data_IF_339627727273
#
_entry.id   IF_339627727273
#
_cell.length_a   1.000
_cell.length_b   1.000
_cell.length_c   1.000
_cell.angle_alpha   90.00
_cell.angle_beta   90.00
_cell.angle_gamma   90.00
#
_symmetry.space_group_name_H-M   'P 1'
#
loop_
_entity.id
_entity.type
_entity.pdbx_description
1 polymer ?
#
# COMPACT_ATOMS: atom_id res chain seq x y z
N UNK A 1 20.33 35.29 26.60
CA UNK A 1 19.99 36.16 27.39
C UNK A 1 20.90 36.45 28.25
N UNK A 2 21.73 36.37 29.30
CA UNK A 2 22.73 36.73 30.20
C UNK A 2 24.04 37.96 29.59
N UNK A 3 24.15 37.36 28.57
CA UNK A 3 25.25 38.64 27.78
C UNK A 3 24.22 39.75 27.34
N UNK A 4 22.98 39.15 26.80
CA UNK A 4 22.36 41.05 26.77
C UNK A 4 22.00 41.93 27.86
N UNK A 5 21.78 41.18 29.27
CA UNK A 5 21.81 41.81 30.65
C UNK A 5 23.09 42.39 31.06
N UNK A 6 23.81 42.02 30.43
CA UNK A 6 25.40 42.69 31.07
C UNK A 6 26.24 41.11 31.90
N UNK A 7 25.46 40.26 32.24
CA UNK A 7 26.15 39.41 33.07
C UNK A 7 26.97 38.42 32.37
N UNK A 8 28.18 37.83 32.89
CA UNK A 8 29.49 37.01 32.82
C UNK A 8 29.72 35.96 33.61
N UNK A 9 28.79 35.27 33.54
CA UNK A 9 29.16 33.89 34.62
C UNK A 9 29.27 32.22 33.73
N UNK A 10 30.52 32.42 33.38
CA UNK A 10 31.23 31.56 32.96
C UNK A 10 30.79 29.57 33.19
N UNK A 11 30.81 29.67 34.81
CA UNK A 11 30.22 28.67 35.59
C UNK A 11 29.27 28.38 35.56
N UNK A 12 27.88 29.07 35.46
CA UNK A 12 26.81 28.55 34.98
C UNK A 12 26.06 28.36 34.05
N UNK A 13 27.26 28.22 32.98
CA UNK A 13 26.67 27.58 31.82
C UNK A 13 27.64 26.63 31.15
N UNK A 14 28.51 25.87 31.89
CA UNK A 14 29.51 24.48 32.10
C UNK A 14 28.29 23.62 31.59
N UNK A 15 28.69 23.24 30.19
CA UNK A 15 27.94 21.85 29.84
C UNK A 15 28.07 20.28 29.87
N UNK A 16 27.94 19.76 28.98
CA UNK A 16 28.93 18.00 28.94
C UNK A 16 28.95 17.58 27.48
N UNK A 17 29.90 17.24 27.44
CA UNK A 17 30.23 16.85 25.64
C UNK A 17 29.84 16.11 25.51
N UNK A 18 29.02 15.91 24.22
CA UNK A 18 28.49 14.39 23.49
C UNK A 18 29.21 13.35 23.10
N UNK A 19 30.33 13.72 23.09
CA UNK A 19 31.69 12.67 22.39
C UNK A 19 32.15 11.45 23.28
N UNK A 20 31.37 10.32 23.37
CA UNK A 20 31.40 9.35 24.24
C UNK A 20 30.45 8.90 25.45
N UNK A 21 29.45 9.79 25.12
CA UNK A 21 28.45 9.67 25.83
C UNK A 21 27.36 8.51 25.08
N UNK A 22 26.45 7.65 25.95
CA UNK A 22 25.57 6.74 25.31
C UNK A 22 24.90 7.15 25.22
N UNK A 23 24.05 7.24 23.65
CA UNK A 23 22.52 7.56 23.43
C UNK A 23 21.72 6.23 23.22
N UNK A 24 20.60 6.19 23.95
CA UNK A 24 19.78 5.34 23.83
C UNK A 24 18.45 5.63 23.14
N UNK A 25 18.54 4.96 21.53
CA UNK A 25 17.39 5.38 21.07
C UNK A 25 16.18 3.83 20.99
N UNK A 26 14.89 4.62 21.15
CA UNK A 26 13.87 3.71 21.35
C UNK A 26 13.20 4.21 20.15
N UNK A 27 12.73 3.01 19.25
CA UNK A 27 12.66 3.24 17.78
C UNK A 27 13.65 3.00 16.83
N UNK A 28 13.78 2.40 16.02
CA UNK A 28 14.92 2.79 15.12
C UNK A 28 14.33 2.61 13.44
N UNK A 29 13.21 3.16 13.21
CA UNK A 29 12.44 3.31 12.12
C UNK A 29 13.45 4.23 11.43
N UNK A 30 12.67 4.90 10.47
CA UNK A 30 13.08 6.22 9.48
C UNK A 30 14.32 7.16 10.54
N UNK A 31 13.11 7.71 11.34
CA UNK A 31 13.37 8.78 12.09
C UNK A 31 14.80 8.70 12.61
N UNK A 32 14.46 7.35 13.74
CA UNK A 32 15.44 7.12 14.91
C UNK A 32 16.87 6.66 13.88
N UNK A 33 16.80 6.22 13.33
CA UNK A 33 17.62 5.83 12.18
C UNK A 33 18.47 6.80 11.86
N UNK A 34 17.95 7.81 11.19
CA UNK A 34 18.66 8.96 10.81
C UNK A 34 19.26 9.53 11.79
N UNK A 35 18.62 9.87 13.51
CA UNK A 35 18.95 10.15 14.45
C UNK A 35 20.02 9.66 14.70
N UNK A 36 20.55 8.43 14.75
CA UNK A 36 21.48 7.06 14.93
C UNK A 36 23.06 7.45 13.58
N UNK A 37 22.65 7.92 12.83
CA UNK A 37 23.64 8.10 11.84
C UNK A 37 23.93 9.68 11.90
N UNK A 38 23.64 10.19 12.38
CA UNK A 38 23.68 12.01 12.95
C UNK A 38 25.01 11.53 14.18
N UNK A 39 23.94 11.03 15.51
CA UNK A 39 24.92 11.12 16.96
C UNK A 39 26.08 10.11 16.37
N UNK A 40 26.11 9.31 15.59
CA UNK A 40 27.77 8.92 15.51
C UNK A 40 28.73 9.13 15.02
N UNK A 41 28.54 11.28 14.30
CA UNK A 41 29.75 11.92 13.48
C UNK A 41 29.71 12.66 15.04
N UNK A 42 28.95 12.87 15.86
CA UNK A 42 29.48 13.21 17.40
C UNK A 42 30.28 12.42 18.27
N UNK A 43 30.85 11.23 17.49
CA UNK A 43 30.97 10.11 18.65
C UNK A 43 30.50 9.58 19.56
N UNK A 44 29.23 9.02 19.65
CA UNK A 44 28.72 8.86 20.68
C UNK A 44 28.26 7.52 20.43
N UNK A 45 28.49 6.45 21.34
CA UNK A 45 28.12 4.79 21.45
C UNK A 45 26.35 5.01 21.93
N UNK A 46 26.31 4.38 20.67
CA UNK A 46 24.72 4.11 20.52
C UNK A 46 24.24 2.76 20.46
N UNK A 47 23.10 2.94 21.79
CA UNK A 47 22.02 1.53 21.84
C UNK A 47 20.93 1.97 21.40
N UNK A 48 20.41 0.91 20.78
CA UNK A 48 19.13 0.99 20.21
C UNK A 48 17.86 -0.11 20.53
N UNK A 49 16.52 0.10 20.83
CA UNK A 49 15.56 -0.87 21.39
C UNK A 49 14.87 -0.59 20.00
N UNK A 50 14.54 -2.00 19.62
CA UNK A 50 13.30 -1.94 18.32
C UNK A 50 13.00 -3.27 18.06
N UNK A 51 11.43 -3.69 18.55
CA UNK A 51 11.27 -5.37 18.39
C UNK A 51 11.23 -5.79 16.81
N UNK A 52 11.54 -4.94 15.70
CA UNK A 52 10.89 -5.50 14.74
C UNK A 52 12.40 -4.98 13.80
N UNK A 53 13.41 -4.56 14.27
CA UNK A 53 14.58 -4.62 13.26
C UNK A 53 15.79 -5.46 13.79
N UNK A 54 16.45 -6.01 12.73
CA UNK A 54 17.53 -7.08 13.08
C UNK A 54 18.61 -6.78 13.25
N UNK A 55 19.48 -7.09 14.47
CA UNK A 55 20.90 -6.76 14.56
C UNK A 55 21.66 -6.23 13.27
N UNK A 56 21.59 -6.98 12.59
CA UNK A 56 22.63 -6.17 11.58
C UNK A 56 21.98 -4.74 10.93
N UNK A 57 20.63 -5.07 10.82
CA UNK A 57 20.09 -3.34 10.41
C UNK A 57 21.17 -2.47 11.29
N UNK A 58 20.75 -2.75 12.84
CA UNK A 58 20.90 -2.02 13.62
C UNK A 58 22.55 -1.80 13.57
N UNK A 59 23.53 -2.86 13.37
CA UNK A 59 25.22 -2.59 13.33
C UNK A 59 25.50 -1.90 12.04
N UNK A 60 24.98 -1.70 10.92
CA UNK A 60 24.90 -1.20 9.82
C UNK A 60 24.94 0.66 10.04
N UNK A 61 24.68 0.92 11.40
CA UNK A 61 24.14 2.40 11.55
C UNK A 61 24.71 2.53 12.78
N UNK A 62 25.78 2.14 13.16
CA UNK A 62 26.60 1.69 13.95
C UNK A 62 25.79 1.32 15.65
N UNK A 63 24.63 1.19 16.24
CA UNK A 63 23.92 0.69 17.60
C UNK A 63 24.16 -0.77 17.67
N UNK A 64 24.32 -0.95 18.68
CA UNK A 64 24.06 -1.96 19.12
C UNK A 64 22.43 -2.52 19.74
N UNK A 65 21.66 -3.10 19.14
CA UNK A 65 20.56 -3.86 19.44
C UNK A 65 20.32 -4.13 21.03
N UNK A 66 19.32 -4.24 22.06
CA UNK A 66 19.54 -4.26 23.09
C UNK A 66 18.09 -4.26 23.93
N UNK A 67 17.74 -4.97 25.17
CA UNK A 67 15.90 -5.00 25.62
C UNK A 67 15.88 -3.01 26.16
N UNK A 68 14.99 -3.05 26.44
CA UNK A 68 14.22 -1.47 27.09
C UNK A 68 15.11 -1.34 28.22
N UNK A 69 15.47 -2.25 29.21
CA UNK A 69 15.99 -1.73 30.83
C UNK A 69 17.48 -2.08 30.31
N UNK A 70 17.78 -2.50 29.51
CA UNK A 70 19.26 -2.33 29.01
C UNK A 70 19.63 -1.12 28.61
N UNK A 71 18.99 -0.51 27.94
CA UNK A 71 19.35 0.44 27.19
C UNK A 71 19.10 1.76 28.13
N UNK A 72 17.79 1.37 28.96
CA UNK A 72 17.68 2.73 29.70
C UNK A 72 18.90 2.92 31.34
N UNK A 73 19.15 2.08 31.52
CA UNK A 73 20.56 1.98 32.36
C UNK A 73 21.86 2.43 31.66
N UNK A 74 22.00 2.59 30.48
CA UNK A 74 23.42 2.48 30.00
C UNK A 74 23.57 4.15 28.87
N UNK A 75 22.35 4.04 28.62
CA UNK A 75 22.14 5.71 28.09
C UNK A 75 22.48 6.63 28.67
N UNK A 76 23.05 8.16 28.77
CA UNK A 76 23.53 9.21 29.27
C UNK A 76 22.31 9.72 28.82
N UNK A 77 22.04 10.02 27.42
CA UNK A 77 20.44 10.60 26.48
C UNK A 77 19.57 9.67 25.77
N UNK A 78 18.91 9.23 26.79
CA UNK A 78 17.34 8.79 26.17
C UNK A 78 16.32 9.37 25.10
N UNK A 79 16.50 8.72 23.46
CA UNK A 79 15.50 9.59 22.50
C UNK A 79 14.66 8.61 22.32
N UNK A 80 13.03 9.22 21.54
CA UNK A 80 12.15 7.98 21.69
C UNK A 80 11.68 8.27 20.54
N UNK A 81 11.68 7.37 19.71
CA UNK A 81 10.96 7.44 17.82
C UNK A 81 9.96 6.56 17.89
N UNK A 82 9.19 6.16 18.71
CA UNK A 82 8.09 4.81 18.19
C UNK A 82 6.31 5.35 17.94
N UNK A 83 6.14 5.04 17.15
CA UNK A 83 4.39 5.72 17.57
C UNK A 83 3.78 5.32 18.51
N UNK A 84 2.97 6.08 18.49
CA UNK A 84 1.54 5.72 20.04
C UNK A 84 1.00 4.71 19.24
N UNK A 85 0.85 3.32 19.81
CA UNK A 85 0.05 1.93 19.92
C UNK A 85 -0.16 1.67 20.75
N UNK A 86 -1.06 0.92 21.40
CA UNK A 86 -1.25 -0.10 23.03
C UNK A 86 -0.33 -0.91 23.40
N UNK A 87 0.65 -1.02 22.82
CA UNK A 87 1.70 -1.43 22.76
C UNK A 87 3.37 -1.24 23.14
N UNK A 88 2.66 0.71 22.94
CA UNK A 88 3.98 1.76 23.33
C UNK A 88 3.62 2.65 24.49
N UNK A 89 2.44 2.89 24.52
CA UNK A 89 1.53 3.65 25.20
C UNK A 89 1.79 3.40 26.82
N UNK A 90 2.60 4.71 26.87
CA UNK A 90 3.17 4.90 28.44
C UNK A 90 4.36 3.98 29.03
N UNK A 91 5.31 3.52 27.34
CA UNK A 91 6.36 3.01 27.21
C UNK A 91 7.42 3.21 28.15
N UNK A 92 7.94 4.76 28.55
CA UNK A 92 8.28 5.27 29.79
C UNK A 92 7.10 6.01 30.63
N UNK A 93 7.27 4.85 31.53
CA UNK A 93 6.78 5.35 33.00
C UNK A 93 7.65 5.33 34.82
N UNK A 94 6.95 5.12 35.53
CA UNK A 94 7.78 5.07 36.69
C UNK A 94 8.80 3.92 36.54
N UNK A 95 8.22 3.40 36.34
CA UNK A 95 9.47 2.23 36.85
C UNK A 95 10.56 1.94 35.91
N UNK A 96 10.21 2.88 34.74
CA UNK A 96 11.41 2.93 33.54
C UNK A 96 12.29 4.16 33.97
N UNK A 97 11.46 5.33 34.43
CA UNK A 97 12.41 6.24 35.04
C UNK A 97 13.55 5.77 36.26
N UNK A 98 13.22 4.80 37.62
CA UNK A 98 13.89 4.41 38.14
C UNK A 98 14.59 3.38 37.87
N UNK A 99 15.38 3.25 37.08
CA UNK A 99 16.40 2.30 36.48
C UNK A 99 17.12 2.97 35.66
N UNK A 100 17.05 4.22 35.22
CA UNK A 100 17.53 5.06 34.34
C UNK A 100 18.79 6.08 35.25
N UNK A 101 20.10 6.50 34.63
CA UNK A 101 21.37 6.96 35.28
C UNK A 101 20.42 8.30 36.03
N UNK A 102 20.23 9.04 36.95
CA UNK A 102 20.31 10.13 37.56
C UNK A 102 20.83 11.65 37.03
N UNK A 103 21.71 11.45 36.11
CA UNK A 103 22.20 12.73 35.05
C UNK A 103 21.65 12.06 33.62
N UNK A 104 20.82 11.59 33.60
CA UNK A 104 20.31 10.99 31.84
C UNK A 104 19.45 11.95 31.83
N UNK A 105 19.39 12.59 29.87
CA UNK A 105 18.50 13.19 30.15
C UNK A 105 17.09 12.73 28.87
N UNK A 106 15.93 12.83 28.76
CA UNK A 106 14.85 12.47 28.12
C UNK A 106 14.44 13.72 27.39
N UNK A 107 14.67 12.26 25.72
CA UNK A 107 13.87 13.26 24.93
C UNK A 107 12.80 13.31 23.57
N UNK A 108 11.80 13.48 23.59
CA UNK A 108 10.67 12.90 23.15
C UNK A 108 10.28 13.79 22.13
N UNK A 109 10.49 13.50 21.40
CA UNK A 109 9.87 14.19 19.78
C UNK A 109 9.03 13.41 18.53
N UNK A 110 8.52 11.80 19.67
CA UNK A 110 7.92 10.97 18.92
C UNK A 110 6.23 11.61 18.52
N UNK A 111 5.98 10.88 19.72
CA UNK A 111 4.24 11.28 20.48
C UNK A 111 4.09 11.50 21.32
N UNK A 112 2.81 12.25 22.25
CA UNK A 112 2.83 12.10 23.35
C UNK A 112 1.83 10.79 23.93
N UNK A 113 1.48 10.52 24.94
CA UNK A 113 1.31 9.55 25.66
C UNK A 113 2.46 8.29 25.45
N UNK A 114 3.65 8.26 24.72
CA UNK A 114 4.29 6.91 24.56
C UNK A 114 5.36 7.27 26.41
N UNK A 115 5.79 8.86 26.79
CA UNK A 115 6.17 8.72 27.83
C UNK A 115 5.00 9.05 28.56
N UNK A 116 4.98 8.67 30.25
CA UNK A 116 3.94 9.38 30.45
C UNK A 116 4.09 10.20 31.20
N UNK A 117 3.28 11.44 31.05
CA UNK A 117 3.46 12.67 31.82
C UNK A 117 3.84 12.73 32.97
N UNK A 118 2.66 12.46 33.62
CA UNK A 118 2.67 12.37 35.19
C UNK A 118 3.53 11.76 35.92
N UNK A 119 4.49 10.69 35.60
CA UNK A 119 5.38 9.98 35.88
C UNK A 119 6.96 10.48 35.80
N UNK A 120 6.56 11.36 34.37
CA UNK A 120 8.25 12.02 34.16
C UNK A 120 8.21 13.73 35.34
N UNK A 121 6.85 13.99 35.57
CA UNK A 121 6.89 15.44 36.25
C UNK A 121 7.24 14.58 37.98
N UNK A 122 6.86 13.54 38.25
CA UNK A 122 7.68 12.77 39.76
C UNK A 122 9.20 12.98 39.65
N UNK A 123 9.21 12.37 38.09
CA UNK A 123 10.67 11.51 38.40
C UNK A 123 12.01 12.80 38.05
N UNK A 124 11.28 14.12 37.47
CA UNK A 124 12.27 15.36 37.39
C UNK A 124 12.15 16.19 38.85
N UNK A 125 11.02 16.36 39.62
CA UNK A 125 10.82 16.52 40.87
C UNK A 125 11.82 16.03 41.93
N UNK A 126 11.74 14.73 41.92
CA UNK A 126 12.47 13.25 42.65
C UNK A 126 14.14 13.61 42.37
N UNK A 127 14.27 14.24 41.05
CA UNK A 127 15.83 14.06 40.52
C UNK A 127 16.65 12.47 39.94
N UNK A 128 14.69 11.78 39.69
CA UNK A 128 15.54 10.47 39.22
C UNK A 128 16.15 10.39 37.80
N UNK A 129 15.90 11.96 36.93
CA UNK A 129 16.49 11.84 35.73
C UNK A 129 17.04 14.00 35.74
N UNK A 130 17.76 13.89 35.07
CA UNK A 130 18.65 15.36 35.47
C UNK A 130 17.62 16.39 34.62
N UNK A 131 17.00 15.93 33.71
CA UNK A 131 16.26 16.83 32.66
C UNK A 131 15.40 15.99 31.59
N UNK A 132 14.44 16.80 30.62
CA UNK A 132 13.85 16.30 29.45
C UNK A 132 13.64 17.60 28.92
N UNK A 133 13.55 17.02 27.50
CA UNK A 133 13.05 18.22 26.20
C UNK A 133 11.97 17.22 25.33
N UNK A 134 10.96 17.85 25.35
CA UNK A 134 9.90 17.81 24.94
C UNK A 134 9.59 18.45 23.73
N UNK A 135 8.83 17.69 22.21
CA UNK A 135 8.07 18.59 21.47
C UNK A 135 6.42 17.62 21.31
N UNK A 136 6.41 17.06 21.95
CA UNK A 136 4.77 16.71 21.77
C UNK A 136 4.42 15.98 23.66
N UNK A 137 2.71 16.16 23.41
CA UNK A 137 2.21 16.25 24.69
C UNK A 137 1.33 15.32 24.96
N UNK A 138 1.03 14.78 26.05
CA UNK A 138 -0.76 13.29 25.86
C UNK A 138 -1.91 14.60 25.42
N UNK A 139 -1.91 15.70 25.96
CA UNK A 139 -2.24 16.37 25.25
C UNK A 139 -2.20 17.78 24.24
N UNK A 140 -2.76 17.98 23.31
CA UNK A 140 -2.44 19.16 22.19
C UNK A 140 -3.34 20.21 21.60
N UNK A 141 -3.54 21.50 22.03
CA UNK A 141 -2.54 22.49 22.68
C UNK A 141 -1.90 21.85 24.35
N UNK A 142 -1.29 22.23 24.57
CA UNK A 142 -0.79 21.68 25.70
C UNK A 142 -1.28 22.49 27.16
N UNK A 143 -1.83 22.05 28.06
CA UNK A 143 -2.94 23.16 28.87
C UNK A 143 -1.72 23.79 29.69
N UNK A 144 -2.16 25.29 29.83
CA UNK A 144 -1.86 26.21 30.71
C UNK A 144 -1.39 26.14 32.07
N UNK A 145 -1.91 25.15 32.84
CA UNK A 145 -1.89 24.69 33.82
C UNK A 145 -1.10 23.64 34.02
N UNK A 146 -0.89 22.65 33.08
CA UNK A 146 0.24 21.66 33.08
C UNK A 146 1.46 21.64 34.11
N UNK A 147 1.79 20.96 34.95
CA UNK A 147 2.34 21.07 35.46
C UNK A 147 4.13 20.92 34.98
N UNK A 148 3.95 20.12 33.88
CA UNK A 148 5.42 20.46 33.05
C UNK A 148 6.32 21.82 32.49
N UNK A 149 4.76 22.65 32.65
CA UNK A 149 5.76 24.08 31.84
C UNK A 149 6.14 24.63 32.96
N UNK A 150 6.43 24.14 34.50
CA UNK A 150 6.92 24.81 36.03
C UNK A 150 8.02 24.29 35.89
N UNK A 151 8.27 23.11 35.45
CA UNK A 151 9.56 22.15 35.77
C UNK A 151 10.68 22.93 35.46
N UNK A 152 11.60 23.10 36.18
CA UNK A 152 13.29 23.64 35.58
C UNK A 152 13.53 22.53 35.10
N UNK A 153 15.12 22.42 34.28
CA UNK A 153 15.05 21.68 33.43
C UNK A 153 14.57 20.75 32.42
N UNK A 154 13.51 21.63 31.71
CA UNK A 154 12.91 21.19 30.63
C UNK A 154 12.98 22.12 29.52
N UNK A 155 13.04 21.41 28.11
CA UNK A 155 12.83 22.41 26.92
C UNK A 155 11.74 22.05 26.50
N UNK A 156 10.75 22.81 26.37
CA UNK A 156 9.23 22.30 25.57
C UNK A 156 9.04 23.17 24.00
N UNK A 157 8.74 22.58 23.58
CA UNK A 157 8.34 23.12 21.84
C UNK A 157 7.22 22.92 21.47
N UNK A 158 6.25 23.49 20.82
CA UNK A 158 4.57 23.33 20.65
C UNK A 158 4.88 22.41 19.10
N UNK A 159 5.36 21.55 19.24
CA UNK A 159 5.40 20.40 18.16
C UNK A 159 5.81 20.43 16.54
N UNK A 160 6.91 20.96 17.14
CA UNK A 160 8.02 21.46 15.21
C UNK A 160 8.42 20.58 14.76
N UNK A 161 8.39 19.20 15.15
CA UNK A 161 9.44 18.71 14.29
C UNK A 161 9.19 18.37 12.68
N UNK A 162 8.36 18.98 12.18
CA UNK A 162 7.88 19.24 10.77
C UNK A 162 7.96 20.34 10.05
N UNK A 163 8.41 21.45 11.32
CA UNK A 163 8.05 22.60 11.04
C UNK A 163 9.06 23.86 10.23
N UNK A 164 9.74 23.18 9.41
CA UNK A 164 11.01 24.02 8.50
C UNK A 164 10.02 24.53 6.94
N UNK A 165 10.53 25.23 6.83
CA UNK A 165 10.08 25.89 5.30
C UNK A 165 10.17 24.79 4.39
N UNK A 166 11.78 24.18 4.04
CA UNK A 166 11.84 23.30 3.12
C UNK A 166 10.65 21.97 3.34
N UNK A 167 10.58 21.37 4.60
CA UNK A 167 9.81 20.27 5.09
C UNK A 167 8.27 20.47 4.35
N UNK A 168 7.60 21.84 4.70
CA UNK A 168 6.21 22.11 4.41
C UNK A 168 6.02 22.42 2.55
N UNK A 169 6.96 22.49 1.71
CA UNK A 169 6.92 22.73 0.65
C UNK A 169 7.39 21.47 -0.23
N UNK A 170 8.21 20.55 0.75
CA UNK A 170 7.79 19.20 0.36
C UNK A 170 6.67 18.57 0.47
N UNK A 171 6.25 18.69 1.63
CA UNK A 171 5.17 17.71 1.88
C UNK A 171 4.05 18.26 0.61
N UNK A 172 3.73 19.36 0.68
CA UNK A 172 2.76 19.90 -0.35
C UNK A 172 2.84 19.91 -1.70
N UNK A 173 4.39 19.19 -2.32
CA UNK A 173 4.76 18.87 -3.62
C UNK A 173 4.03 17.33 -3.38
N UNK A 174 4.59 16.70 -2.50
CA UNK A 174 4.22 15.01 -2.27
C UNK A 174 2.74 14.86 -2.66
N UNK A 175 1.99 15.52 -2.02
CA UNK A 175 0.72 15.54 -1.71
C UNK A 175 -0.28 16.01 -2.58
N UNK A 176 0.81 16.59 -3.83
CA UNK A 176 -0.05 17.08 -4.85
C UNK A 176 -0.09 16.11 -5.88
N UNK A 177 1.66 15.43 -6.21
CA UNK A 177 1.72 14.90 -7.01
C UNK A 177 0.88 13.54 -6.96
N UNK A 178 0.86 12.90 -5.53
CA UNK A 178 -0.25 11.97 -5.31
C UNK A 178 -1.49 12.18 -5.27
N UNK A 179 -2.09 13.49 -5.35
CA UNK A 179 -3.33 13.48 -5.63
C UNK A 179 -3.61 13.97 -7.02
N UNK A 180 -2.37 13.91 -8.00
CA UNK A 180 -2.84 13.68 -9.46
C UNK A 180 -2.51 12.43 -9.86
N UNK A 181 -1.38 11.78 -9.26
CA UNK A 181 -1.86 9.98 -9.32
C UNK A 181 -3.24 9.27 -9.33
N UNK A 182 -3.67 9.87 -8.01
CA UNK A 182 -5.32 9.29 -8.10
C UNK A 182 -6.32 9.68 -8.75
N UNK A 183 -6.32 11.04 -9.24
CA UNK A 183 -6.90 11.47 -10.15
C UNK A 183 -6.90 11.12 -11.41
N UNK A 184 -5.45 10.64 -11.66
CA UNK A 184 -5.23 9.39 -13.36
C UNK A 184 -5.27 8.32 -13.10
N UNK A 185 -6.22 7.74 -12.05
CA UNK A 185 -6.54 6.29 -11.75
C UNK A 185 -5.06 5.19 -11.30
N UNK A 186 -4.15 6.15 -10.84
CA UNK A 186 -2.73 5.44 -10.35
C UNK A 186 -2.90 5.61 -8.56
N UNK A 187 -2.44 4.27 -7.43
CA UNK A 187 -2.66 4.23 -6.69
C UNK A 187 -1.78 5.27 -5.62
N UNK A 188 -1.93 5.86 -4.57
CA UNK A 188 -1.17 7.29 -3.98
C UNK A 188 -0.41 6.23 -2.78
N UNK A 189 0.78 6.59 -3.12
CA UNK A 189 2.08 6.34 -2.57
C UNK A 189 1.89 6.17 -0.90
N UNK A 190 1.21 7.28 -0.37
CA UNK A 190 1.06 7.72 0.97
C UNK A 190 -0.64 7.52 1.45
N UNK A 191 -1.27 6.65 0.95
CA UNK A 191 -2.99 6.51 1.05
C UNK A 191 -2.51 6.15 2.74
N UNK A 192 -3.11 6.62 3.75
CA UNK A 192 -3.51 6.50 5.02
C UNK A 192 -5.22 4.89 5.37
N UNK A 193 -5.60 5.13 4.17
CA UNK A 193 -7.42 4.67 4.06
C UNK A 193 -7.03 3.62 3.04
N UNK A 194 -6.05 3.85 2.11
CA UNK A 194 -6.17 2.25 0.73
C UNK A 194 -4.68 1.58 1.22
N UNK A 195 -4.65 0.63 0.28
CA UNK A 195 -3.54 -0.01 0.26
C UNK A 195 -2.36 0.87 -0.64
N UNK A 196 -1.55 0.89 0.00
CA UNK A 196 -0.05 1.11 -1.26
C UNK A 196 1.21 0.52 -1.03
N UNK A 197 1.59 0.17 -2.19
CA UNK A 197 3.20 -0.31 -2.34
C UNK A 197 4.27 0.22 -2.58
N UNK A 198 5.45 0.15 -2.06
CA UNK A 198 7.04 0.50 -2.68
C UNK A 198 6.42 1.04 -3.86
N UNK A 199 7.29 2.09 -4.11
CA UNK A 199 7.23 2.22 -5.94
C UNK A 199 7.73 1.47 -6.85
N UNK A 200 9.04 0.38 -6.28
CA UNK A 200 9.39 -0.27 -6.76
C UNK A 200 8.74 -1.62 -7.22
N UNK A 201 7.98 -1.87 -6.22
CA UNK A 201 6.78 -2.76 -6.50
C UNK A 201 6.35 -2.54 -7.19
N UNK A 202 5.97 -1.81 -7.39
CA UNK A 202 4.45 -0.74 -8.50
C UNK A 202 5.17 -0.70 -9.89
N UNK A 203 6.72 -0.71 -10.23
CA UNK A 203 7.36 -0.78 -11.21
C UNK A 203 7.85 -2.55 -11.94
N UNK A 204 7.45 -3.23 -10.77
CA UNK A 204 7.87 -4.56 -11.63
C UNK A 204 6.58 -5.43 -12.17
N UNK A 205 6.90 -6.96 -11.91
CA UNK A 205 5.78 -7.62 -12.02
C UNK A 205 4.40 -7.80 -11.56
N UNK A 206 4.40 -7.42 -10.17
CA UNK A 206 3.25 -7.10 -9.26
C UNK A 206 2.13 -5.80 -10.08
N UNK A 207 3.01 -4.54 -10.52
CA UNK A 207 2.31 -3.68 -11.13
C UNK A 207 1.77 -3.88 -12.50
N UNK A 208 2.35 -4.79 -13.11
CA UNK A 208 1.36 -5.42 -14.52
C UNK A 208 0.24 -6.60 -13.71
N UNK A 209 0.12 -7.01 -12.85
CA UNK A 209 -0.90 -8.08 -12.33
C UNK A 209 -1.97 -7.15 -11.81
N UNK A 210 -1.43 -6.02 -10.81
CA UNK A 210 -2.47 -4.89 -10.84
C UNK A 210 -3.38 -3.99 -11.82
N UNK A 211 -2.61 -4.35 -12.92
CA UNK A 211 -3.20 -3.27 -14.00
C UNK A 211 -4.38 -4.47 -14.70
N UNK A 212 -3.71 -5.83 -14.99
CA UNK A 212 -4.36 -6.96 -14.95
C UNK A 212 -5.55 -7.40 -14.51
N UNK A 213 -5.51 -7.34 -13.40
CA UNK A 213 -6.98 -7.39 -11.97
C UNK A 213 -7.55 -6.65 -12.24
N UNK A 214 -7.74 -5.00 -12.81
CA UNK A 214 -8.74 -3.95 -13.45
C UNK A 214 -9.00 -4.18 -14.28
N UNK A 215 -8.62 -4.62 -15.77
CA UNK A 215 -9.14 -5.16 -16.66
C UNK A 215 -9.55 -6.52 -16.65
N UNK A 216 -9.21 -7.39 -16.56
CA UNK A 216 -10.29 -8.85 -15.76
C UNK A 216 -11.71 -8.66 -14.85
N UNK A 217 -11.55 -7.69 -14.12
CA UNK A 217 -12.60 -7.12 -13.13
C UNK A 217 -13.52 -6.56 -14.53
N UNK A 218 -13.00 -5.62 -15.79
CA UNK A 218 -13.67 -5.02 -15.98
C UNK A 218 -14.59 -6.16 -17.59
N UNK A 219 -13.80 -6.80 -18.15
CA UNK A 219 -13.91 -7.79 -18.75
C UNK A 219 -15.43 -8.76 -18.36
N UNK A 220 -14.80 -9.55 -17.11
CA UNK A 220 -16.15 -10.34 -16.37
C UNK A 220 -16.96 -9.72 -15.96
N UNK A 221 -17.39 -8.52 -15.87
CA UNK A 221 -18.24 -7.95 -15.54
C UNK A 221 -18.98 -7.35 -16.85
N UNK A 222 -18.65 -7.62 -17.79
CA UNK A 222 -19.15 -7.39 -19.14
C UNK A 222 -19.34 -8.46 -20.08
N UNK A 223 -18.60 -9.77 -19.63
CA UNK A 223 -19.31 -11.13 -20.02
C UNK A 223 -20.21 -11.92 -19.49
N UNK A 224 -20.04 -11.89 -18.05
CA UNK A 224 -20.61 -12.52 -16.93
C UNK A 224 -21.96 -11.68 -16.86
N UNK A 225 -21.67 -10.36 -16.27
CA UNK A 225 -22.54 -9.63 -15.55
C UNK A 225 -22.04 -9.50 -14.25
N UNK A 226 -22.89 -8.76 -13.54
CA UNK A 226 -22.23 -8.42 -11.85
C UNK A 226 -23.08 -9.67 -11.26
N UNK A 227 -22.22 -10.46 -10.47
CA UNK A 227 -22.01 -11.09 -9.46
C UNK A 227 -23.28 -11.15 -8.31
N UNK A 228 -24.34 -11.49 -7.87
CA UNK A 228 -25.17 -11.35 -6.33
C UNK A 228 -24.63 -12.56 -5.69
N UNK A 229 -23.94 -13.45 -5.96
CA UNK A 229 -23.83 -14.57 -5.06
C UNK A 229 -22.67 -14.45 -4.79
N UNK A 230 -21.14 -13.71 -5.05
CA UNK A 230 -20.16 -13.34 -4.74
C UNK A 230 -19.21 -13.98 -5.79
N UNK A 231 -17.68 -13.49 -5.67
CA UNK A 231 -16.63 -13.41 -6.61
C UNK A 231 -15.42 -14.20 -5.64
N UNK A 232 -15.12 -15.17 -6.44
CA UNK A 232 -13.96 -15.65 -5.84
C UNK A 232 -12.45 -15.47 -6.79
N UNK A 233 -11.49 -14.36 -5.27
CA UNK A 233 -9.97 -14.19 -6.72
C UNK A 233 -9.06 -15.35 -6.39
N UNK A 234 -8.30 -16.06 -7.18
CA UNK A 234 -7.66 -17.11 -7.08
C UNK A 234 -6.36 -16.68 -7.68
N UNK A 235 -5.32 -16.44 -6.57
CA UNK A 235 -3.47 -16.07 -6.93
C UNK A 235 -3.33 -17.59 -6.98
N UNK A 236 -2.56 -17.39 -8.47
CA UNK A 236 -1.71 -18.70 -8.70
C UNK A 236 -0.54 -18.51 -8.90
N UNK A 237 0.39 -20.18 -8.39
CA UNK A 237 1.52 -20.20 -8.82
C UNK A 237 2.60 -18.64 -7.23
N UNK A 238 3.38 -18.20 -8.00
CA UNK A 238 4.44 -17.20 -7.18
C UNK A 238 3.48 -15.79 -6.76
N UNK A 239 2.47 -15.59 -7.51
CA UNK A 239 1.14 -14.50 -7.05
C UNK A 239 1.13 -14.78 -5.96
N UNK A 240 0.77 -16.07 -5.53
CA UNK A 240 -0.18 -16.66 -3.98
C UNK A 240 1.18 -16.15 -3.15
N UNK A 241 2.44 -15.63 -3.42
CA UNK A 241 3.34 -15.38 -2.37
C UNK A 241 3.08 -13.77 -2.00
N UNK A 242 2.97 -12.97 -2.78
CA UNK A 242 3.00 -11.73 -2.62
C UNK A 242 1.84 -10.95 -1.95
N UNK A 243 1.37 -9.72 -2.02
CA UNK A 243 0.96 -8.69 -1.53
C UNK A 243 -0.46 -8.61 -2.43
N UNK A 244 -1.07 -9.21 -2.49
CA UNK A 244 -2.46 -9.17 -2.67
C UNK A 244 -4.07 -7.59 -2.64
N UNK A 245 -3.53 -6.94 -1.84
CA UNK A 245 -4.30 -6.26 -1.30
C UNK A 245 -4.32 -5.20 -2.41
N UNK A 246 -3.31 -4.63 -3.55
CA UNK A 246 -3.92 -4.08 -4.22
C UNK A 246 -4.38 -4.09 -5.84
N UNK A 247 -4.13 -5.88 -6.01
CA UNK A 247 -4.35 -6.61 -6.50
C UNK A 247 -6.05 -6.54 -6.49
N UNK A 248 -6.61 -6.95 -5.34
CA UNK A 248 -7.76 -7.31 -4.72
C UNK A 248 -8.29 -5.90 -5.09
N UNK A 249 -7.88 -4.88 -4.85
CA UNK A 249 -8.54 -3.44 -5.20
C UNK A 249 -8.94 -3.27 -6.54
N UNK A 250 -8.19 -3.46 -7.33
CA UNK A 250 -8.16 -3.44 -8.72
C UNK A 250 -8.84 -4.51 -8.92
N UNK A 251 -9.15 -5.54 -9.20
CA UNK A 251 -10.21 -6.44 -9.48
C UNK A 251 -11.49 -5.58 -9.07
N UNK A 252 -11.38 -5.05 -7.61
CA UNK A 252 -12.73 -4.46 -7.47
C UNK A 252 -13.11 -3.09 -8.46
N UNK A 253 -12.32 -2.78 -8.17
CA UNK A 253 -12.31 -1.44 -8.69
C UNK A 253 -13.26 -1.82 -10.64
N UNK A 254 -12.34 -2.66 -11.08
CA UNK A 254 -12.79 -3.37 -12.56
C UNK A 254 -14.37 -3.72 -12.92
N UNK A 255 -14.43 -4.93 -11.53
CA UNK A 255 -16.32 -5.26 -11.49
C UNK A 255 -16.73 -4.31 -11.25
N UNK A 256 -16.74 -3.34 -10.70
CA UNK A 256 -17.84 -2.24 -10.32
C UNK A 256 -18.06 -1.03 -11.59
N UNK A 257 -16.46 -0.62 -12.35
CA UNK A 257 -16.50 0.72 -12.97
C UNK A 257 -17.73 0.51 -13.85
N UNK A 258 -17.96 -0.90 -14.69
CA UNK A 258 -18.55 -1.05 -16.12
C UNK A 258 -20.48 -0.80 -15.62
N UNK A 259 -20.65 -0.97 -14.08
CA UNK A 259 -22.10 -0.76 -13.39
C UNK A 259 -22.24 0.48 -12.60
N UNK A 260 -20.84 1.31 -12.39
CA UNK A 260 -21.17 2.52 -11.74
C UNK A 260 -21.53 4.24 -12.16
N UNK A 261 -21.86 5.06 -12.28
CA UNK A 261 -22.10 6.61 -12.53
C UNK A 261 -21.11 6.93 -11.53
N UNK A 262 -20.55 6.31 -10.72
CA UNK A 262 -19.82 7.14 -9.53
C UNK A 262 -18.20 6.71 -10.10
N UNK A 263 -17.46 7.50 -10.02
CA UNK A 263 -16.08 7.09 -10.00
C UNK A 263 -15.42 5.98 -9.12
N UNK A 264 -15.38 4.71 -9.58
CA UNK A 264 -14.21 3.95 -8.84
C UNK A 264 -12.90 4.10 -8.39
N UNK A 265 -12.64 3.74 -7.71
CA UNK A 265 -11.00 4.11 -7.09
C UNK A 265 -10.11 3.23 -6.33
N UNK A 266 -9.18 2.76 -6.19
CA UNK A 266 -8.44 2.14 -5.13
C UNK A 266 -8.87 2.29 -3.61
N UNK A 267 -9.48 3.28 -3.04
CA UNK A 267 -10.02 3.74 -2.06
C UNK A 267 -10.80 3.06 -1.84
N UNK A 268 -12.37 3.67 -2.43
CA UNK A 268 -13.49 3.61 -2.40
C UNK A 268 -13.84 1.84 -3.20
N UNK A 269 -13.41 1.01 -3.67
CA UNK A 269 -13.60 0.10 -4.21
C UNK A 269 -13.98 -0.94 -3.50
N UNK A 270 -13.15 -1.10 -2.06
CA UNK A 270 -13.76 -1.94 -1.10
C UNK A 270 -15.26 -1.61 -0.53
N UNK A 271 -15.51 -0.31 0.02
CA UNK A 271 -16.13 0.37 0.53
C UNK A 271 -17.85 0.00 -0.49
N UNK A 272 -17.76 0.16 -1.82
CA UNK A 272 -18.64 0.75 -3.00
C UNK A 272 -19.36 -1.03 -3.18
N UNK A 273 -17.95 -2.04 -2.94
CA UNK A 273 -18.30 -3.46 -3.04
C UNK A 273 -19.13 -3.80 -1.93
N UNK A 274 -18.92 -3.33 -0.71
CA UNK A 274 -19.82 -4.20 0.29
C UNK A 274 -20.93 -3.48 0.64
N UNK A 275 -21.26 -2.28 0.09
CA UNK A 275 -22.47 -1.24 0.15
C UNK A 275 -23.33 -1.98 -1.13
N UNK A 276 -22.86 -2.64 -2.30
CA UNK A 276 -23.89 -3.52 -3.34
C UNK A 276 -23.93 -4.84 -2.84
N UNK A 277 -23.56 -4.91 -1.37
CA UNK A 277 -23.76 -6.64 -1.11
C UNK A 277 -22.80 -7.82 -2.09
N UNK A 278 -21.92 -6.91 -2.17
CA UNK A 278 -20.85 -8.41 -3.52
C UNK A 278 -19.73 -9.13 -2.44
N UNK A 279 -19.47 -10.37 -2.36
CA UNK A 279 -19.40 -10.85 -1.22
C UNK A 279 -17.77 -11.26 -2.06
N UNK A 280 -16.98 -10.92 -1.28
CA UNK A 280 -15.74 -11.29 -2.33
C UNK A 280 -14.65 -12.30 -1.21
N UNK A 281 -14.19 -13.73 -2.12
CA UNK A 281 -13.65 -14.51 -1.37
C UNK A 281 -12.18 -14.43 -2.22
N UNK A 282 -10.84 -14.94 -1.31
CA UNK A 282 -9.47 -15.22 -1.85
C UNK A 282 -9.20 -16.28 -1.49
N UNK A 283 -8.33 -17.19 -2.60
CA UNK A 283 -8.20 -18.20 -2.52
C UNK A 283 -6.55 -18.57 -3.18
N UNK A 284 -5.85 -19.50 -3.04
CA UNK A 284 -4.71 -19.35 -3.60
C UNK A 284 -4.52 -20.52 -4.33
N UNK A 285 -3.73 -21.15 -5.34
CA UNK A 285 -3.81 -22.45 -6.31
C UNK A 285 -2.67 -22.52 -7.28
N UNK A 286 -2.58 -23.50 -7.49
CA UNK A 286 -1.93 -23.73 -8.64
C UNK A 286 -1.52 -22.61 -9.83
N UNK A 287 -0.74 -22.40 -10.35
CA UNK A 287 -0.70 -21.91 -11.84
C UNK A 287 -0.90 -23.06 -13.00
N UNK A 288 -1.84 -22.30 -14.32
CA UNK A 288 -1.70 -23.83 -15.21
C UNK A 288 -0.48 -24.16 -15.46
N UNK A 289 -0.40 -25.06 -16.66
CA UNK A 289 0.83 -25.52 -17.01
C UNK A 289 1.29 -24.77 -18.37
N UNK A 290 2.66 -24.71 -18.04
CA UNK A 290 3.07 -23.31 -18.60
C UNK A 290 3.53 -22.04 -18.10
N UNK A 291 2.91 -21.64 -17.13
CA UNK A 291 2.83 -20.18 -16.66
C UNK A 291 3.18 -20.44 -15.43
N UNK A 292 4.07 -19.15 -14.83
CA UNK A 292 4.86 -18.93 -13.18
C UNK A 292 3.01 -18.50 -12.70
N UNK A 293 2.78 -17.52 -12.88
CA UNK A 293 1.43 -17.22 -11.73
C UNK A 293 0.44 -17.11 -13.21
N UNK A 294 -0.42 -16.77 -12.16
CA UNK A 294 -1.95 -16.42 -12.83
C UNK A 294 -2.72 -15.56 -11.70
N UNK A 295 -3.71 -14.81 -11.96
CA UNK A 295 -5.18 -14.46 -11.46
C UNK A 295 -6.26 -15.14 -11.82
N UNK A 296 -7.42 -15.26 -11.33
CA UNK A 296 -8.31 -15.98 -11.42
C UNK A 296 -9.23 -15.34 -10.58
N UNK A 297 -10.29 -14.85 -11.54
CA UNK A 297 -11.74 -14.88 -11.15
C UNK A 297 -12.97 -15.57 -11.33
N UNK A 298 -13.58 -16.21 -10.13
CA UNK A 298 -14.60 -17.12 -10.86
C UNK A 298 -15.81 -16.95 -9.92
N UNK A 299 -17.09 -17.38 -10.43
CA UNK A 299 -18.21 -17.34 -9.73
C UNK A 299 -19.11 -18.05 -10.24
N UNK A 300 -20.84 -18.43 -9.48
CA UNK A 300 -21.91 -19.19 -10.58
C UNK A 300 -21.74 -18.79 -11.70
N UNK A 301 -21.59 -17.54 -12.36
CA UNK A 301 -21.70 -16.97 -12.82
C UNK A 301 -20.73 -16.96 -14.17
N UNK A 302 -19.40 -17.51 -14.30
CA UNK A 302 -18.16 -17.93 -14.95
C UNK A 302 -16.61 -17.40 -14.12
N UNK A 303 -15.40 -17.86 -15.04
CA UNK A 303 -14.67 -18.09 -15.04
C UNK A 303 -13.81 -17.27 -16.25
N UNK A 304 -13.17 -15.91 -15.80
CA UNK A 304 -12.13 -15.60 -16.18
C UNK A 304 -10.84 -15.70 -15.89
N UNK A 305 -9.29 -16.09 -16.68
CA UNK A 305 -8.09 -16.32 -16.05
C UNK A 305 -6.87 -15.18 -16.35
N UNK A 306 -6.04 -14.91 -16.48
CA UNK A 306 -4.80 -14.34 -16.97
C UNK A 306 -4.05 -13.80 -16.57
N UNK A 307 -2.48 -13.98 -17.38
CA UNK A 307 -1.36 -14.06 -16.77
C UNK A 307 -0.76 -13.05 -17.27
N UNK A 308 0.68 -12.44 -16.73
CA UNK A 308 1.29 -11.41 -17.00
C UNK A 308 3.00 -12.40 -17.84
N UNK A 309 3.35 -12.25 -18.99
CA UNK A 309 4.39 -12.83 -19.85
C UNK A 309 5.56 -11.32 -20.01
N UNK A 310 6.60 -11.54 -19.20
CA UNK A 310 7.17 -10.60 -19.50
C UNK A 310 6.19 -8.84 -18.75
N UNK A 311 6.23 -8.36 -19.79
CA UNK A 311 5.53 -6.72 -19.17
C UNK A 311 4.15 -6.63 -20.09
N UNK A 312 3.71 -8.32 -20.91
CA UNK A 312 2.10 -8.24 -21.72
C UNK A 312 1.49 -8.78 -20.71
N UNK A 313 0.26 -8.65 -20.78
CA UNK A 313 -1.30 -9.06 -20.24
C UNK A 313 -1.57 -9.84 -21.01
N UNK A 314 -1.95 -10.72 -20.70
CA UNK A 314 -2.82 -11.76 -21.72
C UNK A 314 -3.98 -12.21 -20.64
N UNK A 315 -4.80 -12.56 -21.49
CA UNK A 315 -6.08 -13.66 -20.94
C UNK A 315 -5.84 -14.78 -21.87
N UNK A 316 -5.98 -15.59 -20.85
CA UNK A 316 -5.94 -17.44 -21.03
C UNK A 316 -7.02 -17.95 -20.79
N UNK A 317 -7.92 -17.75 -20.25
CA UNK A 317 -9.35 -18.87 -20.09
C UNK A 317 -10.58 -18.10 -19.92
N UNK A 318 -11.12 -18.29 -20.23
CA UNK A 318 -12.86 -17.79 -20.25
C UNK A 318 -13.58 -19.00 -20.41
N UNK A 319 -14.03 -19.43 -19.09
CA UNK A 319 -14.95 -20.74 -18.75
C UNK A 319 -14.07 -21.46 -18.88
N UNK A 320 -14.76 -22.50 -19.35
CA UNK A 320 -13.99 -23.59 -19.72
C UNK A 320 -13.11 -23.87 -20.86
N UNK A 321 -13.36 -22.72 -22.14
CA UNK A 321 -12.06 -22.63 -23.10
C UNK A 321 -10.61 -22.06 -22.63
N UNK A 322 -9.94 -22.52 -23.00
CA UNK A 322 -8.31 -22.13 -23.39
C UNK A 322 -8.16 -21.13 -24.40
N UNK A 323 -8.21 -19.90 -23.93
CA UNK A 323 -8.02 -18.79 -24.93
C UNK A 323 -6.35 -17.85 -24.58
N UNK A 324 -6.36 -17.08 -25.80
CA UNK A 324 -5.01 -16.40 -25.73
C UNK A 324 -5.09 -15.14 -26.00
N UNK A 325 -5.32 -13.89 -25.73
CA UNK A 325 -5.21 -12.93 -26.41
C UNK A 325 -5.06 -11.83 -24.86
N UNK A 326 -4.91 -10.26 -25.67
CA UNK A 326 -4.39 -9.08 -24.70
C UNK A 326 -5.71 -8.14 -24.74
N UNK A 327 -5.86 -8.15 -23.46
CA UNK A 327 -6.89 -7.16 -23.02
C UNK A 327 -7.01 -5.79 -23.19
N UNK A 328 -7.26 -5.36 -24.13
CA UNK A 328 -7.28 -4.04 -24.69
C UNK A 328 -7.98 -3.82 -26.17
N UNK A 329 -8.68 -3.08 -26.31
CA UNK A 329 -9.50 -2.65 -27.67
C UNK A 329 -11.00 -3.27 -27.29
N UNK A 330 -11.59 -3.24 -28.38
CA UNK A 330 -13.23 -3.93 -28.55
C UNK A 330 -12.86 -5.44 -28.73
N UNK A 331 -13.60 -6.15 -28.18
CA UNK A 331 -14.61 -7.72 -28.10
C UNK A 331 -15.40 -7.76 -28.20
N UNK A 332 -15.61 -9.07 -29.46
CA UNK A 332 -16.67 -9.87 -29.65
C UNK A 332 -16.48 -11.08 -29.48
N UNK A 333 -17.16 -11.92 -28.68
CA UNK A 333 -17.02 -13.21 -27.68
C UNK A 333 -18.14 -14.04 -28.67
N UNK A 334 -17.45 -15.20 -29.46
CA UNK A 334 -18.72 -15.76 -30.90
C UNK A 334 -18.46 -17.56 -29.76
N UNK A 335 -19.15 -17.53 -29.19
CA UNK A 335 -19.54 -19.54 -28.80
C UNK A 335 -19.95 -19.75 -29.67
N UNK A 336 -19.45 -21.21 -30.27
CA UNK A 336 -20.29 -21.91 -31.46
C UNK A 336 -19.79 -23.08 -31.27
N UNK A 337 -20.20 -23.54 -32.42
CA UNK A 337 -19.96 -25.14 -32.61
C UNK A 337 -19.25 -25.18 -33.80
N UNK A 338 -17.65 -25.66 -33.46
CA UNK A 338 -16.50 -25.72 -34.01
C UNK A 338 -16.95 -26.42 -35.95
N UNK A 339 -17.68 -25.55 -37.28
CA UNK A 339 -17.92 -26.13 -38.18
C UNK A 339 -16.89 -24.94 -39.86
N UNK A 340 -16.67 -25.60 -40.71
CA UNK A 340 -16.60 -24.59 -41.73
C UNK A 340 -17.20 -23.56 -41.77
N UNK A 341 -16.39 -22.35 -42.21
CA UNK A 341 -17.13 -21.59 -42.58
C UNK A 341 -17.24 -20.50 -41.69
N UNK A 342 -17.69 -20.51 -40.22
CA UNK A 342 -18.18 -19.73 -39.33
C UNK A 342 -17.48 -18.69 -39.09
N UNK A 343 -16.13 -18.78 -38.93
CA UNK A 343 -15.60 -17.48 -39.06
C UNK A 343 -14.95 -16.64 -39.98
N UNK A 344 -15.44 -17.25 -41.57
CA UNK A 344 -15.35 -16.47 -42.86
C UNK A 344 -16.65 -16.17 -42.84
N UNK A 345 -17.61 -16.53 -42.47
CA UNK A 345 -19.36 -15.66 -41.84
C UNK A 345 -19.03 -14.76 -41.26
N UNK A 346 -18.41 -15.06 -39.85
CA UNK A 346 -18.30 -13.49 -38.94
C UNK A 346 -17.46 -12.31 -40.20
N UNK A 347 -16.32 -12.83 -40.27
CA UNK A 347 -15.18 -11.81 -40.64
C UNK A 347 -16.44 -10.94 -42.00
N UNK A 348 -16.94 -11.81 -42.81
CA UNK A 348 -17.53 -11.46 -43.66
C UNK A 348 -18.57 -10.46 -43.77
N UNK A 349 -19.08 -10.38 -42.69
CA UNK A 349 -20.32 -9.34 -42.23
C UNK A 349 -19.78 -8.96 -41.65
N UNK A 350 -18.67 -8.63 -40.92
CA UNK A 350 -18.02 -7.35 -39.89
C UNK A 350 -17.20 -6.21 -41.01
N UNK A 351 -16.67 -7.13 -42.23
CA UNK A 351 -16.26 -6.17 -43.18
C UNK A 351 -17.06 -5.72 -44.00
N UNK A 352 -18.31 -6.07 -44.50
CA UNK A 352 -19.18 -5.63 -45.17
C UNK A 352 -19.59 -4.15 -43.95
N UNK A 353 -19.72 -4.02 -42.77
CA UNK A 353 -20.10 -3.51 -41.59
C UNK A 353 -18.60 -2.20 -41.49
N UNK A 354 -17.95 -2.51 -42.18
CA UNK A 354 -16.33 -1.79 -42.15
C UNK A 354 -15.58 -1.59 -40.63
N UNK A 355 -15.82 -3.05 -40.02
CA UNK A 355 -15.12 -3.22 -39.13
C UNK A 355 -14.17 -4.10 -39.16
N UNK A 356 -12.82 -3.61 -38.61
CA UNK A 356 -11.40 -4.39 -38.89
C UNK A 356 -11.46 -5.16 -37.46
N UNK A 357 -10.60 -6.32 -37.96
CA UNK A 357 -10.45 -7.43 -37.13
C UNK A 357 -9.14 -7.61 -36.73
N UNK A 358 -8.46 -7.01 -36.04
CA UNK A 358 -6.96 -6.88 -35.58
C UNK A 358 -6.22 -8.68 -35.02
N UNK A 359 -7.08 -8.88 -34.35
CA UNK A 359 -6.95 -10.47 -33.91
C UNK A 359 -8.15 -11.28 -33.69
N UNK A 360 -7.82 -12.51 -33.93
CA UNK A 360 -9.00 -13.74 -33.69
C UNK A 360 -8.38 -14.88 -33.17
N UNK A 361 -8.77 -15.79 -31.97
CA UNK A 361 -8.40 -16.24 -30.72
C UNK A 361 -9.42 -17.35 -30.88
N UNK A 362 -9.28 -18.83 -31.30
CA UNK A 362 -10.53 -19.83 -31.51
C UNK A 362 -9.56 -20.80 -30.31
N UNK A 363 -10.42 -20.48 -29.02
CA UNK A 363 -10.35 -21.26 -28.02
C UNK A 363 -11.30 -22.62 -28.12
N UNK A 364 -11.03 -24.03 -28.27
CA UNK A 364 -11.98 -25.33 -28.37
C UNK A 364 -11.31 -26.49 -27.63
N UNK A 365 -12.23 -27.23 -27.00
CA UNK A 365 -12.41 -28.36 -26.64
C UNK A 365 -11.76 -29.71 -27.04
N UNK A 366 -12.43 -29.76 -28.01
CA UNK A 366 -12.27 -30.65 -29.17
C UNK A 366 -12.62 -30.78 -30.47
N UNK A 367 -11.74 -31.11 -31.87
CA UNK A 367 -12.38 -30.95 -33.00
C UNK A 367 -14.17 -31.16 -33.50
N UNK A 368 -14.48 -29.95 -33.85
CA UNK A 368 -16.29 -29.87 -34.00
C UNK A 368 -16.54 -29.96 -32.79
N UNK A 369 -15.97 -29.28 -31.55
CA UNK A 369 -16.67 -29.88 -30.02
C UNK A 369 -17.52 -28.01 -30.08
N UNK A 370 -17.63 -27.80 -29.23
CA UNK A 370 -17.72 -26.21 -28.86
C UNK A 370 -16.75 -25.67 -28.93
N UNK A 371 -16.64 -24.09 -29.08
CA UNK A 371 -15.71 -23.51 -29.03
C UNK A 371 -16.09 -22.07 -28.37
N UNK A 372 -14.91 -20.84 -28.60
CA UNK A 372 -14.87 -19.67 -28.10
C UNK A 372 -14.38 -19.07 -29.28
N UNK A 373 -14.89 -17.76 -30.25
CA UNK A 373 -14.33 -17.56 -30.82
C UNK A 373 -13.92 -15.84 -30.66
N UNK A 374 -12.79 -15.47 -29.75
CA UNK A 374 -12.35 -13.93 -29.27
C UNK A 374 -11.88 -13.48 -30.75
N UNK A 375 -12.92 -12.18 -31.06
CA UNK A 375 -12.62 -11.22 -32.03
C UNK A 375 -11.83 -10.17 -31.35
N UNK A 376 -10.40 -9.99 -31.30
CA UNK A 376 -10.51 -8.06 -31.14
C UNK A 376 -10.64 -7.49 -32.04
N UNK A 377 -10.92 -6.27 -32.42
CA UNK A 377 -11.75 -5.23 -32.86
C UNK A 377 -11.08 -3.84 -32.90
N UNK A 378 -11.13 -3.03 -34.01
CA UNK A 378 -10.78 -1.60 -34.08
C UNK A 378 -11.64 -0.57 -33.58
N UNK A 379 -12.95 -1.15 -33.67
CA UNK A 379 -14.50 -0.35 -33.81
C UNK A 379 -15.11 -1.42 -33.04
N UNK A 380 -16.14 -0.28 -32.12
CA UNK A 380 -17.12 -1.16 -31.68
C UNK A 380 -18.66 -1.97 -32.72
N UNK A 381 -18.81 -3.24 -32.27
CA UNK A 381 -19.71 -3.89 -33.07
C UNK A 381 -21.31 -2.89 -32.55
N UNK A 382 -21.91 -2.65 -33.66
CA UNK A 382 -23.46 -2.33 -33.42
C UNK A 382 -24.22 -3.49 -33.27
N UNK A 383 -25.56 -3.04 -32.45
CA UNK A 383 -26.71 -4.02 -31.91
C UNK A 383 -27.18 -4.58 -33.39
N UNK A 384 -27.41 -4.24 -34.52
CA UNK A 384 -27.87 -4.69 -35.73
C UNK A 384 -26.82 -5.39 -36.36
N UNK A 385 -25.13 -4.97 -36.23
CA UNK A 385 -24.36 -6.15 -36.97
C UNK A 385 -24.81 -7.70 -36.07
N UNK A 386 -24.62 -7.00 -34.80
CA UNK A 386 -24.71 -8.86 -33.43
C UNK A 386 -25.76 -9.39 -34.09
N UNK A 387 -26.62 -9.26 -34.36
CA UNK A 387 -28.21 -9.48 -35.27
C UNK A 387 -28.33 -10.33 -36.04
N UNK A 388 -27.43 -9.54 -37.45
CA UNK A 388 -26.90 -10.21 -38.35
C UNK A 388 -26.12 -11.68 -38.38
N UNK A 389 -25.03 -11.36 -37.37
CA UNK A 389 -24.40 -12.71 -37.33
C UNK A 389 -25.28 -13.69 -37.00
N UNK A 390 -26.71 -13.27 -35.66
CA UNK A 390 -26.93 -14.54 -35.13
C UNK A 390 -28.15 -15.44 -36.10
N UNK A 391 -28.63 -14.39 -37.27
CA UNK A 391 -29.62 -15.16 -38.57
C UNK A 391 -28.64 -15.71 -39.26
N UNK A 392 -27.55 -15.19 -40.17
CA UNK A 392 -26.63 -16.01 -41.18
C UNK A 392 -25.98 -16.69 -40.28
N UNK A 393 -25.17 -16.84 -39.28
CA UNK A 393 -24.09 -17.63 -38.91
C UNK A 393 -25.03 -19.23 -38.11
N UNK A 394 -25.23 -19.88 -38.65
CA UNK A 394 -25.88 -21.21 -38.28
C UNK A 394 -25.00 -21.62 -37.07
N UNK A 395 -25.79 -22.12 -36.32
CA UNK A 395 -25.11 -22.61 -34.81
C UNK A 395 -24.14 -21.45 -33.71
N UNK A 396 -24.62 -20.36 -34.26
CA UNK A 396 -23.60 -19.39 -33.26
C UNK A 396 -24.70 -19.25 -31.69
N UNK A 397 -23.96 -19.11 -30.79
CA UNK A 397 -24.44 -18.97 -29.54
C UNK A 397 -25.05 -17.22 -28.93
N UNK A 398 -25.27 -16.89 -27.81
CA UNK A 398 -24.98 -15.90 -27.29
C UNK A 398 -23.65 -14.94 -27.27
N UNK A 399 -23.96 -13.51 -28.41
CA UNK A 399 -22.96 -13.00 -28.50
C UNK A 399 -22.62 -12.13 -27.56
N UNK A 400 -21.00 -11.63 -27.21
CA UNK A 400 -21.39 -10.70 -25.98
C UNK A 400 -20.18 -9.85 -26.32
N UNK A 401 -20.13 -8.18 -26.26
CA UNK A 401 -19.45 -7.51 -26.44
C UNK A 401 -18.73 -6.84 -25.24
N UNK A 402 -17.57 -6.78 -25.54
CA UNK A 402 -17.00 -5.92 -24.53
C UNK A 402 -15.99 -4.58 -24.65
N UNK A 403 -15.23 -3.80 -23.94
CA UNK A 403 -14.41 -3.01 -24.06
C UNK A 403 -13.35 -2.70 -23.26
N UNK A 404 -12.05 -2.20 -23.10
CA UNK A 404 -11.15 -2.07 -22.36
C UNK A 404 -10.38 -0.80 -22.89
#
# INVERSE_FOLDING_TARGET
ASIRRGEWQRSKFMGVELAGKTLGIVGLGKVGAEVARRARSFNMNLLAYDPYVSASIAESLGARLVSLDELLRNSDIVTVHVPLLPSTRNLISSSEFDIMKPDALLVNVARGGVVNEEALVEALKEGKIAGAALDVYEKEPLPPDSPIIHLEHTVLTPHLGASTKEAQVKVALEVAEQVIDVLNGRPARGAVNAPSLPPELLAGELGHYIELADKLGRLYTQVHGFSHTGIEIVYCGDLASQDHRLIRSAVLRGLLEPISSERISFVNAEIMAQERGLRVTEATGMAPEGYTSSLRLQSAEGVLEGTVIGEEQRVIRLDKFPVDFIPSGYFLFCPHIDRPGVIGAIGTILGNHNINISAAMSGRLAPRGETMLVLTLDEPVPDEVCEEIRQKVPGIGNLTRASL
#
